data_IF_919260989394
#
_entry.id   IF_919260989394
#
_cell.length_a   1.000
_cell.length_b   1.000
_cell.length_c   1.000
_cell.angle_alpha   90.00
_cell.angle_beta   90.00
_cell.angle_gamma   90.00
#
_symmetry.space_group_name_H-M   'P 1'
#
loop_
_entity.id
_entity.type
_entity.pdbx_description
1 polymer ?
#
# COMPACT_ATOMS: atom_id res chain seq x y z
N UNK A 1 8.07 -9.57 19.14
CA UNK A 1 7.41 -9.85 17.60
C UNK A 1 7.90 -9.05 16.44
N UNK A 2 8.89 -9.58 15.51
CA UNK A 2 8.97 -8.62 14.02
C UNK A 2 7.88 -8.74 13.50
N UNK A 3 7.00 -7.56 13.02
CA UNK A 3 6.28 -6.93 12.61
C UNK A 3 6.73 -6.51 10.89
N UNK A 4 6.66 -7.06 9.79
CA UNK A 4 6.84 -6.49 8.45
C UNK A 4 5.72 -5.29 7.54
N UNK A 5 6.78 -4.59 7.87
CA UNK A 5 6.09 -3.26 7.13
C UNK A 5 6.51 -2.69 5.70
N UNK A 6 5.32 -2.39 4.67
CA UNK A 6 5.98 -2.40 3.67
C UNK A 6 5.75 -0.68 3.57
N UNK A 7 6.26 0.49 2.71
CA UNK A 7 5.87 1.68 2.56
C UNK A 7 6.41 1.79 0.92
N UNK A 8 5.25 2.50 0.22
CA UNK A 8 4.74 2.62 -1.18
C UNK A 8 4.58 4.10 -1.49
N UNK A 9 5.42 4.48 -2.13
CA UNK A 9 4.69 5.77 -2.65
C UNK A 9 3.83 5.81 -3.48
N UNK A 10 2.76 6.34 -3.55
CA UNK A 10 1.77 6.13 -4.40
C UNK A 10 1.80 7.70 -5.54
N UNK A 11 1.69 7.89 -6.88
CA UNK A 11 0.87 8.95 -7.35
C UNK A 11 -0.68 9.45 -7.03
N UNK A 12 -0.92 10.23 -6.95
CA UNK A 12 -2.20 10.72 -7.14
C UNK A 12 -2.86 10.75 -8.35
N UNK A 13 -3.64 9.06 -8.50
CA UNK A 13 -4.03 8.80 -9.77
C UNK A 13 -5.14 7.61 -9.69
N UNK A 14 -6.14 7.19 -9.96
CA UNK A 14 -7.24 6.50 -9.97
C UNK A 14 -6.29 5.10 -10.62
N UNK A 15 -6.56 4.51 -9.55
CA UNK A 15 -6.64 2.65 -9.72
C UNK A 15 -5.20 2.21 -8.90
N UNK A 16 -4.35 3.43 -8.49
CA UNK A 16 -2.98 3.09 -7.97
C UNK A 16 -3.35 2.33 -6.93
N UNK A 17 -3.88 2.17 -5.91
CA UNK A 17 -4.13 1.88 -4.91
C UNK A 17 -4.50 0.23 -4.99
N UNK A 18 -5.69 0.11 -6.00
CA UNK A 18 -5.68 -1.21 -6.73
C UNK A 18 -4.76 -2.05 -7.06
N UNK A 19 -4.21 -1.42 -7.81
CA UNK A 19 -2.50 -2.08 -8.78
C UNK A 19 -2.16 -2.72 -7.53
N UNK A 20 -1.85 -1.80 -6.30
CA UNK A 20 -0.69 -1.81 -4.98
C UNK A 20 -1.43 -3.22 -4.30
N UNK A 21 -2.73 -3.30 -4.15
CA UNK A 21 -3.76 -4.29 -3.38
C UNK A 21 -3.75 -5.92 -3.79
N UNK A 22 -3.70 -5.43 -5.04
CA UNK A 22 -4.30 -6.76 -6.65
C UNK A 22 -2.46 -7.48 -6.16
N UNK A 23 -1.66 -6.84 -6.85
CA UNK A 23 0.13 -6.91 -7.01
C UNK A 23 0.16 -8.00 -5.74
N UNK A 24 -0.09 -7.88 -3.99
CA UNK A 24 0.10 -8.19 -3.28
C UNK A 24 -0.76 -9.57 -2.85
N UNK A 25 -2.08 -9.10 -3.20
CA UNK A 25 -3.06 -10.78 -2.90
C UNK A 25 -2.90 -11.72 -4.32
N UNK A 26 -2.01 -11.24 -5.58
CA UNK A 26 -1.59 -11.78 -6.59
C UNK A 26 -0.29 -13.04 -6.24
N UNK A 27 0.58 -12.37 -5.12
CA UNK A 27 1.29 -13.07 -4.28
C UNK A 27 1.11 -13.90 -2.74
N UNK A 28 0.18 -13.98 -2.85
CA UNK A 28 -0.76 -14.39 -1.25
C UNK A 28 -0.40 -13.54 -0.16
N UNK A 29 0.21 -12.24 -0.19
CA UNK A 29 0.59 -11.60 0.87
C UNK A 29 -0.70 -10.65 1.72
N UNK A 30 -0.82 -11.52 3.18
CA UNK A 30 -2.36 -11.33 3.11
C UNK A 30 -2.07 -9.66 3.90
N UNK A 31 -2.71 -9.12 4.10
CA UNK A 31 -2.87 -7.04 4.25
C UNK A 31 -3.26 -7.52 5.76
N UNK A 32 -2.41 -6.98 6.74
CA UNK A 32 -2.78 -6.93 8.23
C UNK A 32 -3.73 -5.97 8.33
N UNK A 33 -3.38 -4.63 8.19
CA UNK A 33 -3.13 -3.34 7.78
C UNK A 33 -3.12 -2.20 6.75
N UNK A 34 -3.54 -1.59 6.28
CA UNK A 34 -3.28 -0.34 5.70
C UNK A 34 -3.57 1.03 5.96
N UNK A 35 -2.72 2.13 6.12
CA UNK A 35 -3.09 3.35 5.69
C UNK A 35 -2.40 4.23 5.04
N UNK A 36 -2.99 5.21 4.36
CA UNK A 36 -2.60 6.37 2.95
C UNK A 36 -2.18 7.80 3.95
N UNK A 37 -1.07 8.60 3.92
CA UNK A 37 -1.10 9.93 4.08
C UNK A 37 -1.04 10.24 2.89
N UNK A 38 -2.06 11.48 2.34
CA UNK A 38 -1.79 11.98 0.93
C UNK A 38 -1.16 13.41 0.95
N UNK A 39 -0.44 14.08 -0.15
CA UNK A 39 -0.66 15.37 -0.38
C UNK A 39 -1.08 15.40 -2.15
N UNK A 40 -1.43 16.92 -2.51
CA UNK A 40 -1.80 16.68 -3.64
C UNK A 40 -1.30 16.37 -4.57
N UNK A 41 0.07 16.20 -4.70
CA UNK A 41 0.51 15.02 -6.15
C UNK A 41 0.85 14.00 -5.34
N UNK A 42 1.06 13.61 -4.43
CA UNK A 42 1.57 12.10 -3.79
C UNK A 42 0.81 11.34 -2.49
N UNK A 43 0.54 10.47 -2.48
CA UNK A 43 0.40 9.71 -1.47
C UNK A 43 1.93 8.89 -0.89
N UNK A 44 1.57 8.45 0.27
CA UNK A 44 2.31 7.10 0.65
C UNK A 44 1.70 6.44 1.53
N UNK A 45 1.83 5.14 0.88
CA UNK A 45 0.89 3.63 1.36
C UNK A 45 2.12 2.95 2.60
N UNK A 46 1.18 2.67 3.75
CA UNK A 46 1.74 1.78 4.77
C UNK A 46 0.97 0.70 4.89
N UNK A 47 1.85 -0.48 4.81
CA UNK A 47 1.05 -1.83 4.85
C UNK A 47 1.89 -2.44 6.13
N UNK A 48 1.27 -3.23 6.46
CA UNK A 48 1.23 -4.24 7.27
C UNK A 48 0.90 -5.25 7.12
N UNK A 49 2.18 -6.63 6.28
CA UNK A 49 1.91 -7.56 6.09
C UNK A 49 2.16 -8.83 6.68
#
# INVERSE_FOLDING_TARGET
>A
MKITQISVFLENRKGRLYDVCSLLGANNVNIRALTIAETESFGVLRIVV
#
